data_IF_148954751019
#
_entry.id   IF_148954751019
#
_cell.length_a   1.000
_cell.length_b   1.000
_cell.length_c   1.000
_cell.angle_alpha   90.00
_cell.angle_beta   90.00
_cell.angle_gamma   90.00
#
_symmetry.space_group_name_H-M   'P 1'
#
loop_
_entity.id
_entity.type
_entity.pdbx_description
1 polymer ?
#
# COMPACT_ATOMS: atom_id res chain seq x y z
N UNK A 1 -41.76 1.50 5.31
CA UNK A 1 -41.64 0.92 4.41
C UNK A 1 -40.17 1.53 3.79
N UNK A 2 -39.02 1.68 4.39
CA UNK A 2 -37.85 1.95 3.58
C UNK A 2 -37.51 1.17 1.96
N UNK A 3 -37.78 2.09 1.08
CA UNK A 3 -37.22 1.90 -0.23
C UNK A 3 -36.17 1.13 -0.44
N UNK A 4 -36.43 0.33 -1.13
CA UNK A 4 -35.06 -0.97 -1.68
C UNK A 4 -34.15 0.30 -2.49
N UNK A 5 -32.89 0.16 -2.35
CA UNK A 5 -31.85 0.81 -3.11
C UNK A 5 -31.98 0.22 -4.36
N UNK A 6 -31.98 0.93 -5.36
CA UNK A 6 -32.55 0.32 -6.82
C UNK A 6 -30.93 0.06 -7.35
N UNK A 7 -30.67 -0.94 -7.05
CA UNK A 7 -29.24 -1.79 -8.02
C UNK A 7 -29.00 -1.15 -9.23
N UNK A 8 -28.08 -0.42 -9.50
CA UNK A 8 -28.07 0.29 -10.45
C UNK A 8 -27.44 -0.53 -11.49
N UNK A 9 -28.35 -0.99 -12.36
CA UNK A 9 -28.34 -2.50 -13.12
C UNK A 9 -26.90 -1.61 -14.65
N UNK A 10 -27.16 -0.40 -14.72
CA UNK A 10 -26.50 0.41 -15.87
C UNK A 10 -25.14 0.36 -15.41
N UNK A 11 -24.89 0.77 -14.10
CA UNK A 11 -23.54 0.84 -13.56
C UNK A 11 -22.48 -0.98 -13.68
N UNK A 12 -23.69 -1.45 -13.29
CA UNK A 12 -23.11 -3.41 -13.55
C UNK A 12 -23.11 -3.52 -15.31
N UNK A 13 -23.55 -3.34 -15.98
CA UNK A 13 -23.84 -3.31 -17.32
C UNK A 13 -22.30 -3.23 -17.72
N UNK A 14 -21.72 -1.50 -17.26
CA UNK A 14 -20.79 -0.57 -18.10
C UNK A 14 -19.21 -1.61 -16.93
N UNK A 15 -19.62 -2.21 -15.97
CA UNK A 15 -18.31 -2.61 -15.35
C UNK A 15 -18.28 -4.12 -16.39
N UNK A 16 -19.39 -5.01 -16.53
CA UNK A 16 -18.82 -5.83 -17.26
C UNK A 16 -18.49 -5.78 -18.40
N UNK A 17 -19.04 -4.74 -19.79
CA UNK A 17 -18.81 -4.82 -20.61
C UNK A 17 -16.85 -4.01 -20.57
N UNK A 18 -16.52 -3.00 -19.77
CA UNK A 18 -15.36 -2.80 -19.46
C UNK A 18 -14.40 -4.23 -19.01
N UNK A 19 -15.26 -5.30 -17.98
CA UNK A 19 -14.00 -6.29 -17.86
C UNK A 19 -13.63 -7.58 -19.54
N UNK A 20 -15.16 -7.11 -20.14
CA UNK A 20 -14.82 -8.09 -21.06
C UNK A 20 -13.68 -7.43 -22.64
N UNK A 21 -14.01 -6.31 -22.43
CA UNK A 21 -13.09 -5.23 -23.32
C UNK A 21 -11.33 -5.17 -22.45
N UNK A 22 -11.47 -5.43 -21.30
CA UNK A 22 -10.47 -5.72 -20.78
C UNK A 22 -9.60 -6.68 -20.60
N UNK A 23 -10.46 -8.28 -20.51
CA UNK A 23 -9.74 -9.46 -21.14
C UNK A 23 -9.58 -9.34 -22.33
N UNK A 24 -10.07 -9.01 -24.00
CA UNK A 24 -9.83 -9.06 -25.18
C UNK A 24 -8.45 -8.50 -25.09
N UNK A 25 -8.40 -7.44 -24.57
CA UNK A 25 -6.52 -6.35 -24.33
C UNK A 25 -5.64 -7.54 -23.99
N UNK A 26 -6.45 -7.71 -22.72
CA UNK A 26 -5.39 -8.20 -22.09
C UNK A 26 -4.60 -9.92 -23.00
N UNK A 27 -5.80 -10.66 -23.58
CA UNK A 27 -5.64 -11.47 -24.63
C UNK A 27 -4.41 -11.29 -26.23
N UNK A 28 -4.89 -10.28 -26.54
CA UNK A 28 -3.87 -9.87 -27.67
C UNK A 28 -2.84 -9.33 -27.24
N UNK A 29 -2.59 -8.63 -25.80
CA UNK A 29 -1.02 -8.36 -25.32
C UNK A 29 -0.28 -9.80 -25.18
N UNK A 30 -0.89 -10.35 -24.04
CA UNK A 30 -0.33 -11.80 -24.15
C UNK A 30 0.59 -12.86 -25.02
N UNK A 31 -0.75 -12.76 -26.10
CA UNK A 31 -0.18 -13.72 -27.46
C UNK A 31 0.76 -12.47 -28.36
N UNK A 32 0.80 -11.35 -28.48
CA UNK A 32 1.85 -10.50 -29.04
C UNK A 32 3.03 -10.52 -28.24
N UNK A 33 2.95 -10.76 -26.47
CA UNK A 33 4.65 -10.32 -25.78
C UNK A 33 4.87 -12.35 -25.34
N UNK A 34 3.97 -12.84 -25.82
CA UNK A 34 4.50 -14.23 -25.52
C UNK A 34 5.39 -14.41 -24.07
N UNK A 35 4.33 -13.77 -22.75
CA UNK A 35 5.43 -13.60 -21.59
C UNK A 35 5.56 -15.69 -21.19
N UNK A 36 6.72 -15.68 -20.50
CA UNK A 36 6.73 -16.66 -19.81
C UNK A 36 6.30 -17.06 -18.47
N UNK A 37 5.68 -15.87 -17.76
CA UNK A 37 4.68 -15.68 -16.71
C UNK A 37 4.45 -14.34 -16.31
N UNK A 38 3.31 -14.19 -15.76
CA UNK A 38 2.55 -12.53 -15.34
C UNK A 38 1.91 -12.88 -14.00
N UNK A 39 2.58 -11.42 -13.06
CA UNK A 39 2.23 -11.22 -11.74
C UNK A 39 1.53 -10.26 -11.54
N UNK A 40 0.59 -10.19 -11.00
CA UNK A 40 -0.02 -8.80 -10.69
C UNK A 40 -0.14 -8.50 -9.07
N UNK A 41 0.55 -7.09 -8.95
CA UNK A 41 0.84 -6.73 -7.94
C UNK A 41 -0.94 -5.46 -7.13
N UNK A 42 -1.77 -6.64 -7.70
CA UNK A 42 -3.09 -5.98 -6.79
C UNK A 42 -3.90 -5.20 -8.05
N UNK A 43 -4.91 -4.47 -6.74
CA UNK A 43 -5.73 -3.47 -7.43
C UNK A 43 -7.00 -4.45 -8.52
N UNK A 44 -7.81 -3.04 -9.11
CA UNK A 44 -8.84 -4.20 -10.08
C UNK A 44 -8.10 -3.62 -11.64
N UNK A 45 -7.30 -3.05 -11.72
CA UNK A 45 -6.93 -2.67 -13.12
C UNK A 45 -6.21 -3.88 -13.51
N UNK A 46 -5.26 -4.83 -12.34
CA UNK A 46 -4.31 -6.11 -12.81
C UNK A 46 -5.09 -7.79 -13.27
N UNK A 47 -7.30 -7.28 -12.75
CA UNK A 47 -7.45 -8.51 -12.67
C UNK A 47 -7.72 -8.96 -14.08
N UNK A 48 -8.37 -8.65 -15.04
CA UNK A 48 -8.30 -8.41 -16.33
C UNK A 48 -7.28 -9.04 -16.82
N UNK A 49 -6.09 -8.89 -16.42
CA UNK A 49 -4.71 -9.28 -17.59
C UNK A 49 -4.17 -10.95 -16.58
N UNK A 50 -4.01 -10.99 -15.36
CA UNK A 50 -3.90 -12.15 -14.48
C UNK A 50 -5.61 -13.29 -14.91
N UNK A 51 -6.16 -12.85 -14.91
CA UNK A 51 -7.45 -13.46 -15.40
C UNK A 51 -7.29 -13.89 -16.73
N UNK A 52 -7.04 -13.42 -17.27
CA UNK A 52 -6.58 -14.19 -19.09
C UNK A 52 -5.45 -14.98 -19.03
N UNK A 53 -4.43 -14.66 -18.35
CA UNK A 53 -3.10 -15.45 -18.11
C UNK A 53 -3.07 -16.62 -17.34
N UNK A 54 -3.73 -16.64 -16.77
CA UNK A 54 -4.66 -17.54 -15.86
C UNK A 54 -5.91 -19.11 -16.56
N UNK A 55 -6.01 -18.16 -17.59
CA UNK A 55 -7.15 -19.01 -18.39
C UNK A 55 -6.38 -19.24 -19.52
N UNK A 56 -5.35 -18.89 -19.94
CA UNK A 56 -3.93 -19.51 -20.60
C UNK A 56 -3.82 -20.10 -20.66
N UNK A 57 -3.29 -20.86 -19.36
CA UNK A 57 -2.83 -21.71 -18.38
C UNK A 57 -1.36 -21.13 -18.31
N UNK A 58 -1.16 -20.28 -18.30
CA UNK A 58 0.59 -19.56 -18.45
C UNK A 58 0.59 -19.57 -16.80
N UNK A 59 2.04 -19.70 -15.93
CA UNK A 59 2.22 -19.79 -14.92
C UNK A 59 1.92 -18.34 -14.39
N UNK A 60 1.11 -17.76 -13.00
CA UNK A 60 0.49 -16.40 -12.91
C UNK A 60 0.49 -16.88 -11.17
N UNK A 61 1.11 -15.41 -10.83
CA UNK A 61 1.42 -14.85 -9.31
C UNK A 61 0.75 -13.77 -8.91
N UNK A 62 -0.22 -13.71 -7.82
CA UNK A 62 -0.68 -12.29 -7.49
C UNK A 62 0.24 -12.08 -6.14
N UNK A 63 0.62 -10.20 -5.98
CA UNK A 63 1.08 -10.39 -4.87
C UNK A 63 0.07 -9.02 -3.82
N UNK A 64 -0.05 -9.70 -3.01
CA UNK A 64 -0.59 -8.99 -1.54
C UNK A 64 0.20 -8.09 -1.13
N UNK A 65 0.16 -6.82 -0.99
CA UNK A 65 0.34 -5.77 -0.36
C UNK A 65 0.15 -5.60 1.44
N UNK A 66 -1.26 -5.98 1.86
CA UNK A 66 -1.66 -5.56 2.59
C UNK A 66 -1.93 -6.84 3.50
N UNK A 67 -1.70 -6.27 4.72
CA UNK A 67 -2.05 -7.49 6.02
C UNK A 67 -3.79 -8.07 5.56
N UNK A 68 -4.85 -7.51 5.05
CA UNK A 68 -6.17 -8.41 4.39
C UNK A 68 -5.73 -8.08 3.06
N UNK A 69 -6.01 -9.61 2.87
CA UNK A 69 -6.13 -9.73 1.10
C UNK A 69 -7.38 -8.74 0.12
N UNK A 70 -6.98 -8.27 -0.83
CA UNK A 70 -7.67 -7.46 -1.25
C UNK A 70 -9.10 -7.77 -2.36
N UNK A 71 -9.77 -7.32 -2.42
CA UNK A 71 -10.83 -7.90 -3.44
C UNK A 71 -10.43 -8.65 -4.88
N UNK A 72 -9.52 -8.13 -5.69
CA UNK A 72 -9.25 -8.42 -6.72
C UNK A 72 -8.08 -9.63 -6.42
N UNK A 73 -7.23 -9.90 -5.66
CA UNK A 73 -6.35 -11.16 -5.07
C UNK A 73 -7.35 -11.78 -4.60
N UNK A 74 -8.38 -11.53 -4.06
CA UNK A 74 -9.27 -12.84 -3.50
C UNK A 74 -10.21 -13.66 -4.16
N UNK A 75 -10.27 -12.76 -5.26
CA UNK A 75 -11.22 -13.30 -6.76
C UNK A 75 -9.96 -14.46 -7.48
N UNK A 76 -8.97 -13.78 -7.50
CA UNK A 76 -7.89 -14.70 -8.60
C UNK A 76 -7.23 -15.51 -7.92
N UNK A 77 -7.09 -15.41 -6.36
CA UNK A 77 -6.29 -16.61 -5.40
C UNK A 77 -6.95 -18.11 -5.93
N UNK A 78 -8.09 -18.92 -6.28
CA UNK A 78 -8.39 -19.94 -7.04
C UNK A 78 -7.83 -20.47 -8.21
N UNK A 79 -7.49 -19.28 -9.39
CA UNK A 79 -7.09 -19.00 -10.59
C UNK A 79 -5.27 -19.07 -10.88
N UNK A 80 -4.77 -18.51 -9.44
CA UNK A 80 -3.35 -18.61 -9.95
C UNK A 80 -2.41 -19.93 -9.49
N UNK A 81 -1.22 -19.87 -10.04
CA UNK A 81 -0.36 -20.56 -9.41
C UNK A 81 0.41 -20.26 -8.18
N UNK A 82 0.43 -19.45 -7.84
CA UNK A 82 1.13 -18.90 -6.54
C UNK A 82 0.47 -17.42 -5.76
N UNK A 83 0.76 -17.48 -4.59
CA UNK A 83 0.31 -16.00 -4.26
C UNK A 83 1.50 -15.51 -3.27
N UNK A 84 1.76 -14.33 -3.58
CA UNK A 84 3.42 -13.74 -2.72
C UNK A 84 2.41 -12.54 -1.85
N UNK A 85 3.30 -13.05 -0.39
CA UNK A 85 2.33 -12.20 0.25
C UNK A 85 3.45 -10.83 0.96
N UNK A 86 3.40 -10.12 1.73
CA UNK A 86 4.07 -8.65 2.14
C UNK A 86 4.09 -9.55 3.97
N UNK A 87 3.19 -10.07 4.09
CA UNK A 87 2.83 -10.30 5.80
C UNK A 87 2.98 -11.59 5.64
N UNK A 88 3.22 -12.27 6.97
CA UNK A 88 3.41 -13.79 6.74
C UNK A 88 1.67 -13.98 7.20
N UNK A 89 0.93 -13.41 8.12
CA UNK A 89 -0.79 -13.74 8.64
C UNK A 89 -1.34 -12.71 7.45
N UNK A 90 -1.59 -12.79 6.30
CA UNK A 90 -2.49 -12.43 5.66
C UNK A 90 -4.12 -12.37 5.38
N UNK A 91 -4.99 -12.18 6.44
CA UNK A 91 -6.34 -12.19 6.66
C UNK A 91 -7.17 -12.09 5.73
N UNK A 92 -8.23 -13.07 5.29
CA UNK A 92 -8.99 -13.29 4.11
C UNK A 92 -8.79 -14.09 3.40
N UNK A 93 -7.48 -14.68 2.88
CA UNK A 93 -7.40 -16.19 2.61
C UNK A 93 -7.89 -16.99 3.23
N UNK A 94 -8.70 -18.26 2.03
CA UNK A 94 -9.26 -19.52 2.18
C UNK A 94 -8.32 -20.15 2.74
N UNK A 95 -8.16 -20.95 3.80
CA UNK A 95 -7.10 -22.11 3.92
C UNK A 95 -6.76 -23.29 2.67
N UNK A 96 -7.61 -23.49 2.13
CA UNK A 96 -7.40 -24.26 0.78
C UNK A 96 -5.80 -23.61 -0.14
N UNK A 97 -5.84 -22.23 0.23
CA UNK A 97 -5.12 -21.60 -1.11
C UNK A 97 -3.62 -21.40 0.04
N UNK A 98 -3.34 -21.82 1.14
CA UNK A 98 -2.26 -21.45 2.33
C UNK A 98 -1.00 -22.30 1.02
N UNK A 99 -1.37 -23.44 0.85
CA UNK A 99 -0.09 -23.96 0.03
C UNK A 99 0.51 -23.60 -0.96
N UNK A 100 -0.51 -22.21 -1.95
CA UNK A 100 0.29 -21.33 -2.84
C UNK A 100 1.09 -20.67 -2.19
N UNK A 101 0.88 -20.07 -1.18
CA UNK A 101 1.33 -18.52 -0.56
C UNK A 101 3.24 -18.97 0.14
N UNK A 102 3.33 -17.91 -0.38
CA UNK A 102 5.39 -17.50 -0.02
C UNK A 102 5.23 -16.11 0.18
N UNK A 103 6.00 -16.22 1.55
CA UNK A 103 5.96 -14.82 1.94
C UNK A 103 7.10 -13.92 1.21
N UNK A 104 6.92 -13.14 0.86
CA UNK A 104 8.34 -11.93 -0.01
C UNK A 104 8.57 -11.02 0.28
N UNK A 105 7.96 -10.61 1.29
CA UNK A 105 7.46 -8.84 1.80
C UNK A 105 7.52 -7.72 0.39
N UNK A 106 7.85 -7.03 0.72
CA UNK A 106 7.09 -5.98 -0.06
C UNK A 106 8.26 -5.78 -0.95
N UNK A 107 8.13 -5.55 -2.03
CA UNK A 107 9.42 -5.40 -3.04
C UNK A 107 9.66 -3.38 -2.84
N UNK A 108 10.95 -3.48 -2.95
CA UNK A 108 11.47 -2.14 -2.35
C UNK A 108 12.40 -1.30 -3.81
N UNK A 109 12.59 0.01 -3.75
CA UNK A 109 13.47 0.31 -5.26
C UNK A 109 15.03 -0.09 -4.50
N UNK A 110 15.87 -0.31 -5.36
CA UNK A 110 17.26 -0.13 -4.91
C UNK A 110 17.62 0.83 -3.92
N UNK A 111 17.53 2.31 -4.51
CA UNK A 111 17.83 3.26 -3.91
C UNK A 111 17.35 2.97 -1.89
N UNK A 112 16.18 2.49 -1.87
CA UNK A 112 15.54 2.78 -0.81
C UNK A 112 16.62 1.38 0.31
N UNK A 113 16.69 0.22 -0.51
CA UNK A 113 18.27 -0.75 0.21
C UNK A 113 19.36 -0.48 0.44
N UNK A 114 19.95 0.75 -0.32
CA UNK A 114 21.12 1.29 -0.26
C UNK A 114 20.92 1.87 1.14
N UNK A 115 20.06 2.97 1.70
CA UNK A 115 20.05 3.56 2.75
C UNK A 115 19.69 2.26 3.70
N UNK A 116 19.66 1.07 3.79
CA UNK A 116 19.70 0.65 5.03
C UNK A 116 20.95 0.27 5.87
N UNK A 117 20.46 1.03 6.83
CA UNK A 117 21.59 0.66 7.91
C UNK A 117 21.68 -0.60 8.60
N UNK A 118 22.39 -1.17 8.47
CA UNK A 118 22.40 -2.78 9.30
C UNK A 118 22.49 -2.45 10.68
N UNK A 119 23.40 -1.02 11.45
CA UNK A 119 23.62 -1.51 12.79
C UNK A 119 22.82 0.30 12.78
N UNK A 120 21.90 0.32 13.69
CA UNK A 120 21.09 1.56 14.81
C UNK A 120 22.06 1.76 15.31
N UNK A 121 22.01 3.67 15.06
CA UNK A 121 22.92 4.00 16.15
C UNK A 121 21.86 3.66 17.81
N UNK A 122 22.54 3.55 19.13
CA UNK A 122 22.30 3.17 20.30
C UNK A 122 22.17 4.96 20.48
N UNK A 123 20.64 5.29 21.22
CA UNK A 123 20.02 6.48 21.44
C UNK A 123 20.91 6.57 23.11
N UNK A 124 21.65 6.91 23.27
CA UNK A 124 21.72 7.69 24.50
C UNK A 124 21.00 9.01 25.10
N UNK A 125 20.44 9.78 26.14
CA UNK A 125 19.86 10.35 26.89
C UNK A 125 20.32 11.80 26.63
N UNK A 126 21.41 11.85 25.65
CA UNK A 126 21.66 13.39 25.06
C UNK A 126 21.39 13.67 23.40
N UNK A 127 21.58 11.81 22.93
CA UNK A 127 21.33 12.08 21.78
C UNK A 127 20.14 12.68 21.13
N UNK A 128 20.44 13.35 19.87
CA UNK A 128 19.50 13.90 19.10
C UNK A 128 18.21 13.17 18.62
N UNK A 129 16.96 12.91 18.64
CA UNK A 129 16.33 12.04 18.25
C UNK A 129 15.27 12.67 16.87
N UNK A 130 15.62 12.19 15.75
CA UNK A 130 15.24 12.07 14.82
C UNK A 130 14.30 11.36 14.19
N UNK A 131 13.15 12.25 14.03
CA UNK A 131 11.35 11.52 13.58
C UNK A 131 11.48 12.00 11.68
N UNK A 132 11.42 10.89 11.22
CA UNK A 132 10.39 11.23 9.94
C UNK A 132 8.95 10.87 9.88
N UNK A 133 7.76 11.37 9.79
CA UNK A 133 7.13 11.35 9.70
C UNK A 133 6.49 11.75 8.18
N UNK A 134 6.02 10.48 7.79
CA UNK A 134 5.28 10.04 6.57
C UNK A 134 4.37 9.48 6.37
N UNK A 135 2.85 10.34 5.92
CA UNK A 135 1.75 10.61 5.11
C UNK A 135 1.38 9.27 4.05
N UNK A 136 0.57 9.39 3.59
CA UNK A 136 0.19 8.85 1.95
C UNK A 136 0.97 9.67 0.74
N UNK A 137 0.88 9.21 -0.46
CA UNK A 137 1.46 10.13 -1.66
C UNK A 137 0.83 11.65 -1.33
N UNK A 138 0.02 11.86 -1.11
CA UNK A 138 -0.45 13.42 -0.77
C UNK A 138 -0.29 14.16 0.47
N UNK A 139 0.18 13.15 1.37
CA UNK A 139 0.33 13.60 2.39
C UNK A 139 -1.27 13.69 3.34
N UNK A 140 -1.23 13.66 4.90
CA UNK A 140 -1.95 13.41 5.62
C UNK A 140 -2.51 14.64 6.50
N UNK A 141 -3.51 15.20 5.92
CA UNK A 141 -4.08 16.16 7.37
C UNK A 141 -4.65 15.83 8.36
N UNK A 142 -4.68 14.42 8.72
CA UNK A 142 -4.71 13.67 9.90
C UNK A 142 -3.65 13.85 10.84
N UNK A 143 -2.53 13.26 10.15
CA UNK A 143 -0.92 13.33 10.68
C UNK A 143 -0.77 14.75 10.50
N UNK A 144 -1.20 15.87 9.95
CA UNK A 144 -0.94 17.21 10.16
C UNK A 144 -1.13 18.12 11.29
N UNK A 145 -2.53 17.61 11.71
CA UNK A 145 -2.93 17.88 13.17
C UNK A 145 -2.41 16.95 14.48
N UNK A 146 -2.48 15.53 14.22
CA UNK A 146 -2.29 14.67 15.59
C UNK A 146 -0.60 14.68 15.85
N UNK A 147 0.31 14.41 14.85
CA UNK A 147 1.72 14.40 15.06
C UNK A 147 2.11 15.75 15.99
N UNK A 148 1.77 17.16 15.73
CA UNK A 148 2.38 18.12 16.38
C UNK A 148 1.41 17.93 17.60
N UNK A 149 0.51 17.73 17.83
CA UNK A 149 -0.46 17.81 19.02
C UNK A 149 0.54 16.39 20.22
N UNK A 150 0.50 15.49 19.78
CA UNK A 150 1.03 14.32 20.81
C UNK A 150 2.39 14.49 21.04
N UNK A 151 3.61 15.44 20.17
CA UNK A 151 4.49 15.79 20.60
C UNK A 151 4.62 16.50 21.24
N UNK A 152 3.46 17.94 21.78
CA UNK A 152 3.78 18.27 22.10
C UNK A 152 3.27 18.23 23.66
N UNK A 153 3.06 16.78 24.07
CA UNK A 153 2.68 16.53 25.40
C UNK A 153 3.74 15.33 25.81
N UNK A 154 4.88 15.70 25.25
CA UNK A 154 6.10 15.27 25.50
C UNK A 154 6.89 16.32 26.71
N UNK A 155 7.46 15.49 27.28
CA UNK A 155 8.57 16.62 28.36
C UNK A 155 9.07 17.35 27.44
N UNK A 156 9.78 18.25 28.24
CA UNK A 156 10.29 19.34 27.48
C UNK A 156 12.25 18.63 26.77
N UNK A 157 12.51 18.39 27.70
CA UNK A 157 14.02 17.18 28.23
C UNK A 157 14.05 16.60 26.57
N UNK A 158 12.20 15.69 26.40
CA UNK A 158 12.61 15.36 25.11
C UNK A 158 12.51 16.28 23.99
N UNK A 159 11.46 17.24 23.88
CA UNK A 159 11.00 17.81 23.00
C UNK A 159 12.31 18.64 22.35
N UNK A 160 12.95 19.09 23.68
CA UNK A 160 14.38 20.21 22.87
C UNK A 160 15.44 19.18 21.96
N UNK A 161 15.21 17.68 22.38
CA UNK A 161 16.33 16.70 21.67
C UNK A 161 15.31 16.62 19.80
N UNK A 162 13.80 16.63 19.77
CA UNK A 162 13.08 16.21 18.66
C UNK A 162 13.76 17.10 17.16
N UNK A 163 14.26 16.36 16.32
CA UNK A 163 14.48 16.52 14.89
C UNK A 163 13.59 16.27 13.94
N UNK A 164 12.01 17.04 13.23
CA UNK A 164 11.43 16.45 12.57
C UNK A 164 11.17 16.72 11.58
N UNK A 165 10.95 15.66 10.73
CA UNK A 165 11.04 16.18 9.23
C UNK A 165 9.92 15.36 9.16
N UNK A 166 8.64 16.26 8.21
CA UNK A 166 7.10 16.01 8.23
C UNK A 166 6.42 16.19 6.50
N UNK A 167 6.55 14.87 5.91
CA UNK A 167 5.51 15.53 5.15
C UNK A 167 4.26 15.48 5.29
N UNK A 168 3.62 16.92 4.87
CA UNK A 168 2.64 17.17 5.16
C UNK A 168 2.03 18.16 3.36
N UNK A 169 0.77 18.00 3.62
CA UNK A 169 -0.14 18.90 2.05
C UNK A 169 0.34 20.22 2.10
N UNK A 170 0.83 21.33 1.04
CA UNK A 170 0.96 22.68 0.57
C UNK A 170 0.06 23.47 1.78
N UNK A 171 -1.32 23.06 1.73
CA UNK A 171 -2.46 23.93 2.40
C UNK A 171 -1.70 23.67 3.91
N UNK A 172 -1.60 22.63 4.56
CA UNK A 172 -1.03 22.40 6.14
C UNK A 172 0.59 22.88 6.49
N UNK A 173 1.30 23.20 5.41
CA UNK A 173 2.45 23.66 5.70
C UNK A 173 2.92 24.63 6.75
N UNK A 174 2.14 25.73 7.18
CA UNK A 174 2.65 26.55 7.68
C UNK A 174 1.74 26.22 9.32
N UNK A 175 0.86 25.90 8.89
CA UNK A 175 -0.21 25.39 10.17
C UNK A 175 0.82 24.39 11.21
N UNK A 176 1.27 23.60 10.31
CA UNK A 176 2.40 22.55 10.96
C UNK A 176 3.89 23.53 11.69
N UNK A 177 4.49 24.54 10.54
CA UNK A 177 5.44 24.82 10.83
C UNK A 177 5.18 25.38 12.35
N UNK A 178 4.23 26.36 12.35
CA UNK A 178 3.97 27.08 13.62
C UNK A 178 3.44 25.96 15.06
N UNK A 179 2.82 25.31 14.59
CA UNK A 179 2.96 23.90 15.83
C UNK A 179 3.97 23.80 16.08
N UNK A 180 5.08 23.32 15.46
CA UNK A 180 6.71 22.63 15.68
C UNK A 180 7.11 23.80 16.56
N UNK A 181 7.03 25.21 16.11
CA UNK A 181 7.55 26.12 16.38
C UNK A 181 7.12 26.47 18.06
N UNK A 182 5.83 26.53 18.32
CA UNK A 182 5.19 27.01 19.58
C UNK A 182 5.71 25.17 20.30
N UNK A 183 5.52 24.55 20.07
CA UNK A 183 6.10 23.25 20.66
C UNK A 183 7.67 23.35 21.27
N UNK A 184 8.49 24.17 20.54
CA UNK A 184 9.97 23.75 20.50
C UNK A 184 10.93 22.93 19.95
N UNK A 185 10.23 22.56 19.27
CA UNK A 185 10.74 21.78 18.32
C UNK A 185 11.07 21.75 16.91
N UNK A 186 12.34 21.49 16.43
CA UNK A 186 13.23 21.91 15.36
C UNK A 186 12.39 20.72 14.17
N UNK A 187 11.79 21.53 13.02
CA UNK A 187 11.02 20.53 11.99
C UNK A 187 11.29 21.32 10.76
N UNK A 188 11.21 20.28 9.57
CA UNK A 188 11.58 20.76 8.25
C UNK A 188 10.10 19.71 7.26
#
# INVERSE_FOLDING_TARGET
>A
AAPFPRRNWIKLTIGVAKLIFGLNQARVLIHRLAPAAAIGFGGYASLPTILMAAHMKLPTMIHEANTVIGRANRFLAPRVSAIATSYRDTVGLAPLYHSKVVQTGVPVRGDILKVRRLNGEVLTTESEIRLLVMGGSQGSTTMSEVVPRSLLQLPIEFRSRLSVVQQCRISDQETVKSAFANAGIKAT
#
